data_IF_504574410935
#
_entry.id   IF_504574410935
#
_cell.length_a   1.000
_cell.length_b   1.000
_cell.length_c   1.000
_cell.angle_alpha   90.00
_cell.angle_beta   90.00
_cell.angle_gamma   90.00
#
_symmetry.space_group_name_H-M   'P 1'
#
loop_
_entity.id
_entity.type
_entity.pdbx_description
1 polymer ?
#
# COMPACT_ATOMS: atom_id res chain seq x y z
N UNK A 1 -16.90 -21.69 -17.70
CA UNK A 1 -16.74 -20.21 -17.16
C UNK A 1 -14.69 -20.15 -16.66
N UNK A 2 -14.13 -19.78 -16.89
CA UNK A 2 -12.15 -19.86 -16.37
C UNK A 2 -12.40 -19.16 -15.13
N UNK A 3 -11.94 -20.11 -13.89
CA UNK A 3 -11.86 -19.41 -12.27
C UNK A 3 -11.00 -18.24 -12.60
N UNK A 4 -11.26 -17.33 -11.57
CA UNK A 4 -10.53 -16.43 -11.50
C UNK A 4 -9.50 -16.32 -10.48
N UNK A 5 -8.32 -15.61 -10.84
CA UNK A 5 -7.25 -15.55 -9.97
C UNK A 5 -6.05 -14.53 -9.60
N UNK A 6 -6.20 -13.94 -8.12
CA UNK A 6 -5.98 -13.42 -7.48
C UNK A 6 -4.24 -13.36 -6.90
N UNK A 7 -3.53 -12.71 -7.61
CA UNK A 7 -1.81 -12.71 -7.35
C UNK A 7 -1.41 -11.31 -6.10
N UNK A 8 -0.50 -12.39 -5.33
CA UNK A 8 -0.10 -11.46 -4.06
C UNK A 8 1.23 -11.22 -4.18
N UNK A 9 1.50 -10.75 -3.92
CA UNK A 9 3.08 -9.98 -4.34
C UNK A 9 3.38 -9.16 -3.14
N UNK A 10 4.44 -9.92 -2.37
CA UNK A 10 5.34 -9.63 -0.88
C UNK A 10 6.41 -8.82 -2.01
N UNK A 11 6.81 -7.90 -1.33
CA UNK A 11 7.35 -6.65 -1.40
C UNK A 11 8.48 -6.78 -0.36
N UNK A 12 8.42 -7.59 0.84
CA UNK A 12 9.58 -7.55 2.07
C UNK A 12 10.46 -8.47 1.76
N UNK A 13 11.83 -8.82 2.07
CA UNK A 13 12.62 -9.42 2.34
C UNK A 13 12.96 -10.64 3.30
N UNK A 14 11.98 -10.29 3.85
CA UNK A 14 11.50 -10.90 5.16
C UNK A 14 9.75 -12.35 4.31
N UNK A 15 10.15 -13.31 4.22
CA UNK A 15 9.18 -14.42 3.41
C UNK A 15 8.06 -14.31 4.33
N UNK A 16 8.38 -14.29 5.98
CA UNK A 16 7.66 -14.90 6.76
C UNK A 16 7.20 -13.60 7.82
N UNK A 17 6.64 -12.68 7.64
CA UNK A 17 6.17 -11.19 8.76
C UNK A 17 5.14 -10.63 8.20
N UNK A 18 5.02 -9.67 8.70
CA UNK A 18 3.75 -8.66 9.01
C UNK A 18 3.33 -8.02 7.41
N UNK A 19 4.58 -8.07 6.41
CA UNK A 19 3.98 -7.68 5.12
C UNK A 19 3.11 -8.77 4.20
N UNK A 20 3.68 -9.83 4.91
CA UNK A 20 2.99 -11.32 4.04
C UNK A 20 1.55 -11.87 4.73
N UNK A 21 1.93 -11.58 5.67
CA UNK A 21 0.64 -11.46 6.52
C UNK A 21 -0.94 -10.42 6.17
N UNK A 22 -0.47 -9.58 5.58
CA UNK A 22 -1.47 -8.46 5.35
C UNK A 22 -1.66 -8.61 3.83
N UNK A 23 -0.67 -9.29 3.03
CA UNK A 23 -1.18 -9.59 1.63
C UNK A 23 -1.76 -11.38 1.67
N UNK A 24 -1.61 -12.35 2.42
CA UNK A 24 -2.71 -13.26 2.53
C UNK A 24 -3.51 -12.97 3.41
N UNK A 25 -3.86 -12.09 4.31
CA UNK A 25 -5.04 -11.44 4.38
C UNK A 25 -5.94 -11.23 3.16
N UNK A 26 -5.69 -10.13 2.71
CA UNK A 26 -6.48 -9.96 1.34
C UNK A 26 -6.22 -11.17 0.35
N UNK A 27 -5.65 -12.35 0.25
CA UNK A 27 -5.81 -12.89 -0.67
C UNK A 27 -7.36 -13.86 0.14
N UNK A 28 -6.62 -13.70 1.42
CA UNK A 28 -8.11 -15.02 2.00
C UNK A 28 -9.39 -14.46 2.21
N UNK A 29 -9.80 -12.88 1.67
CA UNK A 29 -10.53 -12.36 1.55
C UNK A 29 -11.12 -12.37 0.12
N UNK A 30 -10.27 -12.20 -0.75
CA UNK A 30 -10.54 -12.62 -1.88
C UNK A 30 -10.82 -14.16 -2.60
N UNK A 31 -10.34 -15.27 -1.68
CA UNK A 31 -10.84 -16.46 -1.72
C UNK A 31 -12.13 -17.08 -1.18
N UNK A 32 -12.75 -15.99 -0.03
CA UNK A 32 -13.98 -16.65 0.42
C UNK A 32 -15.06 -15.97 -0.74
N UNK A 33 -14.60 -15.27 -1.89
CA UNK A 33 -15.93 -16.04 -3.03
C UNK A 33 -15.52 -15.73 -4.62
N UNK A 34 -14.28 -17.15 -3.87
CA UNK A 34 -14.45 -18.20 -5.42
C UNK A 34 -12.93 -18.07 -6.15
N UNK A 35 -12.59 -16.78 -6.19
CA UNK A 35 -10.83 -16.56 -6.80
C UNK A 35 -10.32 -17.82 -6.59
N UNK A 36 -9.52 -18.46 -7.43
CA UNK A 36 -7.61 -19.03 -7.30
C UNK A 36 -7.10 -17.77 -6.64
N UNK A 37 -6.28 -17.92 -5.42
CA UNK A 37 -4.77 -17.31 -5.08
C UNK A 37 -3.67 -17.66 -5.10
N UNK A 38 -2.58 -17.21 -5.43
CA UNK A 38 -1.26 -17.48 -5.56
C UNK A 38 -0.36 -16.41 -4.99
N UNK A 39 0.36 -16.99 -4.06
CA UNK A 39 1.18 -15.45 -3.13
C UNK A 39 3.04 -15.75 -4.32
N UNK A 40 3.88 -14.72 -4.43
CA UNK A 40 4.91 -14.87 -4.21
C UNK A 40 6.21 -13.61 -3.66
N UNK A 41 7.10 -14.31 -3.20
CA UNK A 41 8.09 -13.75 -2.06
C UNK A 41 8.51 -12.71 -3.19
N UNK A 42 9.40 -11.81 -3.53
CA UNK A 42 10.16 -11.19 -4.48
C UNK A 42 11.58 -11.34 -3.92
N UNK A 43 11.24 -11.75 -2.35
CA UNK A 43 12.60 -12.37 -1.56
C UNK A 43 13.47 -13.46 -2.25
N UNK A 44 12.40 -14.31 -3.00
CA UNK A 44 12.66 -15.96 -3.49
C UNK A 44 12.56 -15.85 -5.02
N UNK A 45 12.80 -14.67 -5.69
CA UNK A 45 12.72 -13.93 -7.12
C UNK A 45 14.13 -14.38 -7.34
N UNK A 46 15.19 -13.65 -7.17
CA UNK A 46 16.66 -13.34 -7.69
C UNK A 46 16.24 -12.12 -8.60
N UNK A 47 15.20 -11.25 -8.29
CA UNK A 47 15.24 -10.05 -9.22
C UNK A 47 16.47 -9.03 -9.02
N UNK A 48 16.92 -9.12 -10.47
CA UNK A 48 18.38 -7.44 -10.50
C UNK A 48 17.38 -6.37 -10.83
N UNK A 49 18.12 -5.18 -10.68
CA UNK A 49 18.10 -4.10 -10.88
C UNK A 49 18.14 -3.94 -12.73
N UNK A 50 17.28 -2.92 -13.36
CA UNK A 50 17.13 -2.72 -14.35
C UNK A 50 18.30 -1.74 -14.92
N UNK A 51 19.01 -2.01 -15.97
CA UNK A 51 19.93 -0.98 -16.58
C UNK A 51 19.71 -0.56 -17.44
N UNK A 52 18.30 -0.30 -18.06
CA UNK A 52 17.81 0.45 -19.31
C UNK A 52 18.59 0.23 -20.78
N UNK A 53 19.14 -0.62 -20.74
CA UNK A 53 19.84 -0.99 -21.87
C UNK A 53 18.97 -1.47 -23.24
N UNK A 54 17.70 -1.84 -22.93
CA UNK A 54 17.01 -2.93 -23.62
C UNK A 54 15.98 -2.62 -24.20
N UNK A 55 14.99 -0.92 -25.06
CA UNK A 55 14.37 -0.36 -25.23
C UNK A 55 12.74 -1.60 -25.81
N UNK A 56 13.81 -2.64 -26.44
CA UNK A 56 12.73 -3.68 -26.58
C UNK A 56 11.84 -4.61 -25.68
N UNK A 57 12.21 -4.55 -24.51
CA UNK A 57 11.64 -5.42 -23.74
C UNK A 57 9.99 -4.39 -22.73
N UNK A 58 9.79 -3.13 -23.68
CA UNK A 58 8.97 -2.85 -23.68
C UNK A 58 7.69 -3.09 -24.82
N UNK A 59 7.86 -3.69 -25.81
CA UNK A 59 7.00 -3.93 -26.53
C UNK A 59 7.06 -5.08 -26.71
N UNK A 60 7.74 -6.54 -26.32
CA UNK A 60 7.32 -8.06 -26.60
C UNK A 60 7.52 -8.42 -24.96
N UNK A 61 7.84 -7.83 -23.69
CA UNK A 61 7.38 -8.23 -22.41
C UNK A 61 8.36 -9.35 -21.74
N UNK A 62 9.49 -9.00 -22.69
CA UNK A 62 11.06 -9.94 -21.91
C UNK A 62 11.74 -8.77 -21.51
N UNK A 63 12.33 -8.94 -20.24
CA UNK A 63 13.56 -8.53 -19.32
C UNK A 63 14.70 -9.03 -19.56
N UNK A 64 15.24 -8.64 -20.54
CA UNK A 64 17.12 -9.24 -20.83
C UNK A 64 17.13 -9.79 -19.59
N UNK A 65 17.62 -9.16 -18.85
CA UNK A 65 18.70 -9.42 -17.55
C UNK A 65 18.00 -10.22 -16.43
N UNK A 66 16.85 -10.49 -16.55
CA UNK A 66 16.20 -11.56 -15.71
C UNK A 66 14.82 -12.15 -16.12
N UNK A 67 14.90 -13.58 -16.01
CA UNK A 67 13.98 -14.37 -16.46
C UNK A 67 13.00 -14.67 -15.18
N UNK A 68 13.51 -14.22 -14.51
CA UNK A 68 12.16 -13.83 -12.99
C UNK A 68 11.47 -12.84 -13.22
N UNK A 69 12.03 -11.75 -13.72
CA UNK A 69 11.34 -10.49 -13.84
C UNK A 69 10.42 -10.87 -15.04
N UNK A 70 10.58 -11.09 -16.18
CA UNK A 70 10.17 -11.62 -17.23
C UNK A 70 8.87 -12.90 -16.79
N UNK A 71 9.18 -13.57 -16.41
CA UNK A 71 8.10 -14.48 -15.53
C UNK A 71 7.49 -14.14 -14.77
N UNK A 72 7.66 -13.13 -13.26
CA UNK A 72 6.58 -12.17 -13.21
C UNK A 72 5.38 -11.57 -13.62
N UNK A 73 6.16 -11.05 -14.64
CA UNK A 73 5.52 -9.99 -15.56
C UNK A 73 4.32 -11.03 -16.60
N UNK A 74 4.83 -11.92 -16.93
CA UNK A 74 3.75 -13.33 -17.25
C UNK A 74 2.78 -13.47 -16.53
N UNK A 75 3.05 -13.74 -15.45
CA UNK A 75 2.19 -14.07 -13.98
C UNK A 75 0.90 -12.43 -13.42
N UNK A 76 1.40 -11.51 -14.03
CA UNK A 76 0.68 -10.10 -14.35
C UNK A 76 -0.17 -9.89 -15.13
N UNK A 77 -0.05 -10.72 -16.18
CA UNK A 77 -0.75 -10.66 -17.23
C UNK A 77 -1.61 -11.84 -17.45
N UNK A 78 -1.38 -13.26 -16.67
CA UNK A 78 -2.37 -14.29 -16.69
C UNK A 78 -3.34 -13.71 -15.32
N UNK A 79 -3.06 -13.16 -14.54
CA UNK A 79 -3.93 -13.06 -13.21
C UNK A 79 -4.91 -12.15 -13.70
N UNK A 80 -6.17 -11.96 -13.08
CA UNK A 80 -7.23 -11.19 -13.13
C UNK A 80 -7.37 -10.16 -11.80
N UNK A 81 -6.42 -10.35 -10.86
CA UNK A 81 -5.97 -8.93 -9.99
C UNK A 81 -4.85 -9.39 -9.49
N UNK A 82 -4.53 -8.11 -8.52
CA UNK A 82 -3.15 -8.16 -7.89
C UNK A 82 -3.25 -7.52 -6.80
N UNK A 83 -2.57 -7.52 -5.59
CA UNK A 83 -2.31 -7.60 -4.22
C UNK A 83 -0.66 -6.81 -4.09
N UNK A 84 -0.53 -5.95 -4.14
CA UNK A 84 1.04 -5.42 -3.85
C UNK A 84 1.12 -5.01 -2.52
N UNK A 85 1.97 -5.91 -1.68
CA UNK A 85 2.30 -5.19 -0.25
C UNK A 85 4.01 -4.83 -0.20
N UNK A 86 4.52 -3.70 0.33
CA UNK A 86 5.61 -3.45 0.47
C UNK A 86 6.08 -2.72 1.70
N UNK A 87 6.73 -3.25 2.28
CA UNK A 87 7.53 -2.01 3.63
C UNK A 87 8.24 -1.05 2.95
N UNK A 88 7.95 -0.13 4.44
CA UNK A 88 8.48 1.18 4.06
C UNK A 88 9.85 1.10 4.37
N UNK A 89 11.08 1.75 3.66
CA UNK A 89 12.12 1.74 4.02
C UNK A 89 12.59 3.05 3.69
N UNK A 90 13.19 4.26 4.42
CA UNK A 90 13.84 5.40 4.38
C UNK A 90 12.67 6.37 3.30
N UNK A 91 11.32 6.35 4.01
CA UNK A 91 10.05 6.65 3.51
C UNK A 91 9.80 6.38 2.38
N UNK A 92 9.91 5.23 1.86
CA UNK A 92 9.48 4.78 0.13
C UNK A 92 9.42 3.21 0.09
N UNK A 93 9.03 2.96 -1.02
CA UNK A 93 9.33 1.30 -1.29
C UNK A 93 10.80 0.51 -1.06
N UNK A 94 10.80 -0.13 -0.70
CA UNK A 94 12.47 -1.00 -0.25
C UNK A 94 13.02 -1.15 -1.88
N UNK A 95 14.27 -1.19 -1.94
CA UNK A 95 15.34 -1.84 -3.18
C UNK A 95 14.64 -3.12 -3.62
N UNK A 96 14.26 -4.34 -3.39
CA UNK A 96 13.78 -5.18 -3.70
C UNK A 96 12.24 -4.96 -4.48
N UNK A 97 11.25 -4.21 -3.58
CA UNK A 97 10.00 -4.26 -4.32
C UNK A 97 10.50 -2.83 -5.53
N UNK A 98 11.25 -2.02 -5.21
CA UNK A 98 12.18 -0.87 -6.43
C UNK A 98 12.09 -2.02 -7.52
N UNK A 99 13.02 -2.87 -7.42
CA UNK A 99 13.83 -3.68 -8.56
C UNK A 99 12.76 -4.35 -9.17
N UNK A 100 11.67 -4.92 -9.08
CA UNK A 100 10.47 -5.53 -9.11
C UNK A 100 9.47 -4.54 -10.24
N UNK A 101 9.87 -3.48 -9.85
CA UNK A 101 8.80 -1.96 -10.87
C UNK A 101 9.70 -2.09 -11.63
N UNK A 102 11.04 -1.96 -11.46
CA UNK A 102 11.89 -1.18 -12.84
C UNK A 102 11.85 -2.41 -14.17
N UNK A 103 11.82 -3.61 -13.58
CA UNK A 103 12.31 -4.92 -14.17
C UNK A 103 11.12 -5.08 -14.64
N UNK A 104 9.58 -4.69 -14.12
CA UNK A 104 8.60 -5.50 -15.25
C UNK A 104 7.91 -5.16 -15.89
N UNK A 105 7.85 -5.87 -16.86
CA UNK A 105 7.06 -5.28 -18.81
C UNK A 105 5.71 -6.19 -19.05
N UNK A 106 4.37 -5.42 -18.68
CA UNK A 106 3.47 -5.98 -19.11
C UNK A 106 2.78 -6.00 -20.41
N UNK A 107 1.99 -6.98 -21.27
CA UNK A 107 1.24 -6.49 -21.92
C UNK A 107 -0.40 -6.45 -22.40
N UNK A 108 -0.54 -7.00 -20.73
CA UNK A 108 -2.42 -7.26 -20.60
C UNK A 108 -2.93 -6.93 -19.30
N UNK A 109 -2.48 -5.72 -18.42
CA UNK A 109 -2.84 -5.11 -17.71
C UNK A 109 -4.01 -4.47 -17.42
N UNK A 110 -4.33 -3.65 -19.12
CA UNK A 110 -5.36 -2.74 -18.17
C UNK A 110 -6.34 -3.03 -18.01
N UNK A 111 -6.90 -2.38 -17.13
CA UNK A 111 -8.51 -2.24 -16.16
C UNK A 111 -8.43 -3.48 -15.40
N UNK A 112 -6.86 -4.24 -14.84
CA UNK A 112 -7.11 -5.40 -13.74
C UNK A 112 -7.29 -4.28 -12.50
N UNK A 113 -8.02 -4.94 -11.35
CA UNK A 113 -7.83 -4.00 -10.01
C UNK A 113 -6.89 -4.43 -9.35
N UNK A 114 -6.27 -3.58 -8.78
CA UNK A 114 -5.38 -3.89 -7.87
C UNK A 114 -5.10 -3.21 -6.62
N UNK A 115 -4.65 -4.31 -5.67
CA UNK A 115 -4.79 -3.29 -4.18
C UNK A 115 -2.89 -3.03 -3.76
N UNK A 116 -2.87 -1.99 -3.44
CA UNK A 116 -1.28 -1.25 -2.55
C UNK A 116 -1.44 -1.17 -1.38
N UNK A 117 -0.46 -1.95 -0.22
CA UNK A 117 0.16 -1.94 0.81
C UNK A 117 1.05 -1.48 1.32
N UNK A 118 1.09 -0.46 1.92
CA UNK A 118 1.97 0.37 2.38
C UNK A 118 2.47 -0.44 4.22
N UNK A 119 3.90 -1.06 4.53
CA UNK A 119 4.24 -1.52 6.13
C UNK A 119 4.88 -0.23 6.69
N UNK A 120 4.57 0.01 7.71
CA UNK A 120 6.01 0.63 8.35
C UNK A 120 6.04 0.72 9.71
N UNK A 121 7.15 -0.09 10.11
CA UNK A 121 7.58 -0.07 11.63
C UNK A 121 7.95 1.49 12.25
N UNK A 122 8.32 1.10 13.20
CA UNK A 122 9.22 2.15 13.67
C UNK A 122 8.36 3.52 14.21
N UNK A 123 8.74 4.34 13.54
CA UNK A 123 7.70 5.84 13.62
C UNK A 123 6.25 5.86 12.86
N UNK A 124 6.50 4.88 12.09
CA UNK A 124 5.03 4.89 11.19
C UNK A 124 4.86 5.84 9.92
N UNK A 125 6.26 6.66 9.95
CA UNK A 125 6.51 7.26 8.19
C UNK A 125 6.82 6.68 7.02
N UNK A 126 6.26 7.49 5.87
CA UNK A 126 6.72 6.89 5.18
C UNK A 126 5.58 6.39 4.01
N UNK A 127 4.46 5.82 4.95
CA UNK A 127 3.26 5.15 4.38
C UNK A 127 2.60 6.21 2.90
N UNK A 128 2.38 7.21 2.79
CA UNK A 128 1.68 7.69 1.75
C UNK A 128 3.30 7.53 0.77
N UNK A 129 4.05 8.20 0.76
CA UNK A 129 4.86 8.19 -0.32
C UNK A 129 5.22 6.23 -1.04
N UNK A 130 5.56 5.81 0.23
CA UNK A 130 5.81 3.84 -0.55
C UNK A 130 4.30 3.68 -1.39
N UNK A 131 3.00 4.42 -0.77
CA UNK A 131 1.53 3.85 -1.42
C UNK A 131 1.77 4.75 -2.94
N UNK A 132 2.46 6.01 -2.84
CA UNK A 132 2.64 6.46 -4.15
C UNK A 132 3.49 5.70 -5.13
N UNK A 133 4.25 5.32 -4.44
CA UNK A 133 5.56 4.56 -5.44
C UNK A 133 5.06 2.96 -6.22
N UNK A 134 3.70 2.73 -5.16
CA UNK A 134 3.10 1.05 -5.95
C UNK A 134 2.18 1.73 -6.95
N UNK A 135 1.64 3.06 -6.47
CA UNK A 135 0.31 3.16 -7.15
C UNK A 135 0.79 4.42 -8.82
N UNK A 136 1.98 4.55 -9.25
CA UNK A 136 2.57 5.06 -10.21
C UNK A 136 3.06 4.16 -10.98
N UNK A 137 3.86 2.84 -10.30
CA UNK A 137 3.60 1.60 -10.83
C UNK A 137 2.27 1.14 -11.57
N UNK A 138 1.58 1.02 -10.88
CA UNK A 138 -0.02 0.48 -11.30
C UNK A 138 -0.63 1.31 -12.00
N UNK A 139 -0.66 2.43 -12.12
CA UNK A 139 -0.40 3.38 -13.38
C UNK A 139 -0.10 3.62 -14.70
N UNK A 140 1.62 3.27 -14.79
CA UNK A 140 2.24 2.94 -15.86
C UNK A 140 2.05 1.70 -16.24
N UNK A 141 1.51 0.52 -15.76
CA UNK A 141 1.16 -0.58 -15.99
C UNK A 141 -0.46 -0.83 -16.46
N UNK A 142 -0.96 0.14 -16.26
CA UNK A 142 -2.51 0.33 -16.21
C UNK A 142 -3.54 -0.42 -16.02
N UNK A 143 -2.71 -1.07 -14.11
CA UNK A 143 -4.02 -1.60 -13.78
C UNK A 143 -5.01 -0.62 -12.70
N UNK A 144 -6.12 -1.38 -12.34
CA UNK A 144 -7.21 -0.27 -11.78
C UNK A 144 -7.05 -0.38 -10.17
N UNK A 145 -6.35 0.88 -9.79
CA UNK A 145 -5.82 0.63 -8.33
C UNK A 145 -7.43 1.00 -7.46
N UNK A 146 -7.11 -0.05 -6.21
CA UNK A 146 -8.23 0.47 -5.57
C UNK A 146 -7.73 1.65 -4.51
N UNK A 147 -8.56 1.86 -3.71
CA UNK A 147 -8.05 2.43 -1.98
C UNK A 147 -6.82 1.91 -1.66
N UNK A 148 -5.86 3.04 -1.46
CA UNK A 148 -4.44 2.08 -0.86
C UNK A 148 -4.84 1.96 1.01
N UNK A 149 -4.16 1.17 1.17
CA UNK A 149 -4.07 0.83 2.70
C UNK A 149 -3.06 1.00 2.99
N UNK A 150 -3.00 2.11 3.97
CA UNK A 150 -2.16 2.40 4.89
C UNK A 150 -1.35 1.82 6.16
N UNK A 151 -0.60 0.81 6.18
CA UNK A 151 -0.51 0.01 7.62
C UNK A 151 0.60 0.44 8.62
N UNK A 152 0.93 1.21 9.36
CA UNK A 152 1.63 1.55 10.57
C UNK A 152 1.38 0.07 11.66
N UNK A 153 2.70 0.19 12.53
CA UNK A 153 2.41 -0.45 14.04
C UNK A 153 1.18 -0.09 14.60
N UNK A 154 1.23 0.89 14.50
CA UNK A 154 -0.43 1.38 15.43
C UNK A 154 -1.67 0.82 15.26
N UNK A 155 -2.25 0.82 13.87
CA UNK A 155 -3.30 -0.21 13.25
C UNK A 155 -2.99 -1.21 12.68
N UNK A 156 -1.71 -1.94 12.80
CA UNK A 156 -1.65 -3.04 11.99
C UNK A 156 -2.51 -4.06 12.56
N UNK A 157 -3.35 -4.24 13.36
CA UNK A 157 -4.36 -5.25 14.34
C UNK A 157 -5.63 -5.21 13.40
N UNK A 158 -6.36 -4.14 13.09
CA UNK A 158 -7.39 -3.34 12.71
C UNK A 158 -7.01 -3.25 11.21
N UNK A 159 -5.62 -3.32 10.38
CA UNK A 159 -5.21 -3.05 9.27
C UNK A 159 -5.82 -4.57 8.52
N UNK A 160 -5.19 -5.84 9.00
CA UNK A 160 -5.23 -6.93 8.25
C UNK A 160 -7.09 -7.40 8.25
N UNK A 161 -8.17 -7.17 9.12
CA UNK A 161 -9.44 -7.46 8.67
C UNK A 161 -9.80 -5.94 7.79
N UNK A 162 -9.32 -5.12 7.50
CA UNK A 162 -9.48 -4.03 6.11
C UNK A 162 -8.81 -4.47 4.86
N UNK A 163 -7.55 -5.55 5.11
CA UNK A 163 -7.00 -6.16 3.67
C UNK A 163 -7.85 -7.47 3.61
N UNK A 164 -8.55 -7.82 4.71
CA UNK A 164 -9.45 -8.97 4.18
C UNK A 164 -10.42 -8.64 3.51
N UNK A 165 -11.08 -7.35 4.07
CA UNK A 165 -12.12 -6.59 3.36
C UNK A 165 -12.12 -5.71 1.76
N UNK A 166 -10.89 -5.70 1.78
CA UNK A 166 -10.50 -5.25 0.33
C UNK A 166 -10.12 -6.07 -0.61
N UNK A 167 -9.83 -7.80 -0.15
CA UNK A 167 -9.03 -8.41 -0.90
C UNK A 167 -10.98 -9.13 -1.59
N UNK A 168 -11.98 -8.50 -1.20
CA UNK A 168 -13.67 -9.70 -1.05
C UNK A 168 -13.59 -8.55 -2.38
N UNK A 169 -13.71 -6.88 -2.02
CA UNK A 169 -14.01 -5.70 -2.88
C UNK A 169 -12.71 -6.10 -4.39
N UNK A 170 -11.39 -6.20 -4.62
CA UNK A 170 -11.16 -7.47 -5.61
C UNK A 170 -11.79 -8.42 -6.29
N UNK A 171 -11.93 -9.43 -5.37
CA UNK A 171 -12.50 -10.47 -6.20
C UNK A 171 -14.08 -10.05 -6.97
N UNK A 172 -14.71 -9.08 -6.17
CA UNK A 172 -15.98 -8.66 -6.59
C UNK A 172 -15.76 -7.33 -7.89
N UNK A 173 -14.37 -7.32 -7.94
CA UNK A 173 -14.91 -6.17 -9.16
C UNK A 173 -13.22 -6.98 -10.60
N UNK A 174 -12.95 -8.10 -10.09
CA UNK A 174 -12.23 -9.37 -11.09
C UNK A 174 -13.67 -9.24 -12.03
N UNK A 175 -14.87 -9.77 -11.75
CA UNK A 175 -15.78 -9.87 -12.58
C UNK A 175 -16.08 -9.08 -13.33
N UNK A 176 -15.74 -7.96 -13.50
CA UNK A 176 -16.05 -6.80 -14.61
C UNK A 176 -14.64 -6.25 -14.40
N UNK A 177 -13.62 -6.93 -15.84
CA UNK A 177 -12.90 -5.76 -15.85
C UNK A 177 -12.90 -4.83 -16.63
N UNK A 178 -12.43 -3.91 -16.50
CA UNK A 178 -12.81 -2.01 -16.88
C UNK A 178 -11.83 -1.38 -17.05
N UNK A 179 -11.19 -1.39 -18.54
CA UNK A 179 -10.50 -1.11 -18.89
C UNK A 179 -9.90 0.40 -19.06
N UNK A 180 -9.29 1.32 -18.61
CA UNK A 180 -9.19 2.37 -19.06
C UNK A 180 -9.18 2.85 -20.58
N UNK A 181 -10.31 3.59 -21.15
CA UNK A 181 -10.16 3.87 -22.54
C UNK A 181 -9.02 5.02 -22.76
N UNK A 182 -8.40 5.66 -22.19
CA UNK A 182 -7.63 7.24 -22.57
C UNK A 182 -6.37 7.06 -21.07
N UNK A 183 -5.78 7.88 -21.22
CA UNK A 183 -4.36 8.51 -20.52
C UNK A 183 -5.55 9.62 -19.42
N UNK A 184 -6.18 10.01 -20.43
CA UNK A 184 -7.14 11.48 -19.60
C UNK A 184 -7.73 10.72 -18.23
N UNK A 185 -8.36 9.52 -18.73
CA UNK A 185 -9.66 8.96 -17.76
C UNK A 185 -8.98 8.34 -16.72
N UNK A 186 -7.40 7.61 -17.27
CA UNK A 186 -6.44 7.22 -16.02
C UNK A 186 -6.20 8.09 -15.31
N UNK A 187 -5.19 8.97 -15.87
CA UNK A 187 -4.94 10.12 -14.66
C UNK A 187 -6.06 11.01 -13.57
N UNK A 188 -7.15 10.97 -14.36
CA UNK A 188 -8.55 11.59 -13.69
C UNK A 188 -8.91 9.90 -12.60
N UNK A 189 -9.05 9.49 -12.82
CA UNK A 189 -9.53 8.31 -11.81
C UNK A 189 -7.83 7.84 -10.62
N UNK A 190 -6.65 8.36 -10.98
CA UNK A 190 -5.83 8.16 -9.90
C UNK A 190 -5.53 9.18 -9.29
N UNK A 191 -6.06 10.66 -9.54
CA UNK A 191 -5.67 11.51 -8.64
C UNK A 191 -7.53 11.73 -8.08
N UNK A 192 -8.03 10.81 -7.86
CA UNK A 192 -9.42 10.81 -7.48
C UNK A 192 -9.19 9.90 -5.94
N UNK A 193 -7.88 8.84 -6.00
CA UNK A 193 -7.86 7.50 -5.08
C UNK A 193 -7.14 8.67 -3.66
N UNK A 194 -7.51 7.87 -2.37
CA UNK A 194 -7.16 8.33 -1.75
C UNK A 194 -5.59 8.18 -1.09
N UNK A 195 -4.90 8.86 -0.08
CA UNK A 195 -3.92 9.10 0.25
C UNK A 195 -2.56 9.50 -0.85
N UNK A 196 -2.84 9.00 -2.17
CA UNK A 196 -1.77 9.77 -2.88
C UNK A 196 -1.51 10.89 -3.21
N UNK A 197 -2.32 11.79 -2.72
CA UNK A 197 -2.31 13.35 -2.88
C UNK A 197 -1.77 14.14 -1.77
N UNK A 198 -1.52 13.15 -0.48
CA UNK A 198 -0.93 13.67 0.87
C UNK A 198 0.53 14.19 0.81
N UNK A 199 0.53 15.27 1.32
CA UNK A 199 2.03 15.99 1.28
C UNK A 199 2.47 14.84 2.80
N UNK A 200 3.57 15.58 3.34
CA UNK A 200 4.41 15.19 4.27
C UNK A 200 3.61 15.81 5.60
N UNK A 201 2.71 16.79 5.64
CA UNK A 201 1.55 17.26 6.86
C UNK A 201 0.46 15.94 6.74
N UNK A 202 -0.14 15.57 5.78
CA UNK A 202 -1.13 14.98 5.36
C UNK A 202 -0.68 13.48 6.14
N UNK A 203 0.36 13.41 5.75
CA UNK A 203 0.54 11.94 6.35
C UNK A 203 0.86 12.21 8.21
N UNK A 204 1.36 12.90 8.59
CA UNK A 204 1.62 13.15 9.90
C UNK A 204 0.27 13.10 10.44
N UNK A 205 -0.62 13.89 9.74
CA UNK A 205 -2.01 14.17 10.47
C UNK A 205 -2.57 12.14 10.81
N UNK A 206 -2.30 11.58 9.44
CA UNK A 206 -2.32 10.25 9.49
C UNK A 206 -2.11 9.18 10.99
N UNK A 207 -0.78 9.56 11.00
CA UNK A 207 -0.31 8.60 12.03
C UNK A 207 -0.90 9.39 13.38
N UNK A 208 -1.49 10.04 13.57
CA UNK A 208 -1.63 10.85 14.85
C UNK A 208 -3.19 10.35 14.44
N UNK A 209 -3.90 10.53 14.07
CA UNK A 209 -5.07 9.76 13.95
C UNK A 209 -5.06 8.08 14.23
N UNK A 210 -4.28 7.37 13.04
CA UNK A 210 -4.18 6.19 13.82
C UNK A 210 -3.57 5.03 14.82
N UNK A 211 -3.35 6.40 15.79
CA UNK A 211 -2.87 6.51 17.36
C UNK A 211 -3.77 6.34 17.69
N UNK A 212 -4.35 7.76 17.83
CA UNK A 212 -5.79 7.97 18.76
C UNK A 212 -6.49 6.62 18.62
N UNK A 213 -7.16 6.53 17.30
CA UNK A 213 -8.14 5.78 16.93
C UNK A 213 -7.64 4.20 17.43
N UNK A 214 -6.71 3.56 17.87
CA UNK A 214 -5.97 2.35 18.34
C UNK A 214 -5.29 2.28 19.60
N UNK A 215 -5.58 2.86 20.80
CA UNK A 215 -5.22 3.34 21.85
C UNK A 215 -6.60 2.50 23.09
N UNK A 216 -6.48 2.08 23.75
CA UNK A 216 -7.88 1.73 24.71
C UNK A 216 -6.90 2.13 26.25
N UNK A 217 -6.97 3.11 25.81
CA UNK A 217 -6.02 3.84 27.38
C UNK A 217 -6.78 3.85 28.54
N UNK A 218 -6.04 2.91 29.76
CA UNK A 218 -6.19 3.21 30.78
C UNK A 218 -5.50 3.56 31.63
N UNK A 219 -5.71 4.12 33.05
CA UNK A 219 -4.16 4.55 34.22
C UNK A 219 -3.54 6.02 33.47
N UNK A 220 -2.95 5.93 33.60
CA UNK A 220 -1.63 6.99 33.09
C UNK A 220 -1.78 7.44 31.60
N UNK A 221 -1.88 6.38 30.89
CA UNK A 221 -1.84 6.74 29.72
C UNK A 221 -3.51 7.48 29.10
N UNK A 222 -3.96 7.12 29.86
CA UNK A 222 -5.16 7.98 29.37
C UNK A 222 -4.98 9.61 29.05
N UNK A 223 -4.91 10.13 30.20
CA UNK A 223 -4.00 11.54 30.16
C UNK A 223 -3.60 12.37 29.07
N UNK A 224 -2.60 10.80 28.43
CA UNK A 224 -1.89 11.14 27.13
C UNK A 224 -2.63 11.40 26.07
N UNK A 225 -3.86 10.29 26.23
CA UNK A 225 -4.75 9.99 24.94
C UNK A 225 -5.50 11.38 25.05
N UNK A 226 -6.00 11.97 25.97
CA UNK A 226 -6.80 13.33 26.15
C UNK A 226 -6.67 14.00 25.30
N UNK A 227 -4.85 14.30 25.50
CA UNK A 227 -3.92 15.50 25.23
C UNK A 227 -3.40 15.51 23.35
N UNK A 228 -3.50 13.81 23.50
CA UNK A 228 -3.24 13.67 21.97
C UNK A 228 -4.44 13.97 20.87
N UNK A 229 -5.48 13.47 21.20
CA UNK A 229 -7.24 13.95 20.83
C UNK A 229 -7.53 15.54 20.76
N UNK A 230 -7.20 16.35 21.94
CA UNK A 230 -7.52 17.54 21.81
C UNK A 230 -6.14 18.41 20.74
N UNK A 231 -5.00 17.61 20.71
CA UNK A 231 -4.12 18.46 19.40
C UNK A 231 -4.26 18.15 18.52
N UNK A 232 -4.45 16.58 18.32
CA UNK A 232 -5.59 16.32 16.50
C UNK A 232 -6.11 17.28 16.84
N UNK A 233 -7.18 17.34 17.21
CA UNK A 233 -8.40 17.87 17.11
C UNK A 233 -8.06 19.61 16.80
N UNK A 234 -7.31 20.55 16.95
CA UNK A 234 -6.68 21.30 16.37
C UNK A 234 -5.99 21.48 15.12
N UNK A 235 -4.94 20.48 15.20
CA UNK A 235 -4.53 20.29 14.39
C UNK A 235 -5.32 20.09 12.87
N UNK A 236 -6.23 19.43 13.24
CA UNK A 236 -7.42 19.58 12.03
C UNK A 236 -7.85 20.59 11.67
N UNK A 237 -8.30 21.62 12.50
CA UNK A 237 -9.67 22.63 12.19
C UNK A 237 -8.37 23.46 11.46
N UNK A 238 -6.96 23.52 11.87
CA UNK A 238 -6.06 24.38 11.26
C UNK A 238 -5.71 24.01 9.77
N UNK A 239 -5.61 22.40 9.29
CA UNK A 239 -5.41 21.86 7.88
C UNK A 239 -6.90 22.29 7.24
N UNK A 240 -8.16 22.04 7.48
CA UNK A 240 -9.49 22.29 7.07
C UNK A 240 -9.21 23.99 6.82
N UNK A 241 -8.61 24.71 7.41
CA UNK A 241 -8.64 26.18 7.18
C UNK A 241 -6.77 26.77 6.05
N UNK A 242 -6.46 25.36 5.53
CA UNK A 242 -5.61 25.54 4.78
C UNK A 242 -3.93 26.12 5.45
N UNK A 243 -4.36 25.93 6.45
CA UNK A 243 -3.29 26.44 7.56
C UNK A 243 -2.22 25.38 8.13
N UNK A 244 -1.77 24.18 6.96
CA UNK A 244 -0.93 23.19 7.48
C UNK A 244 0.38 24.08 8.02
N UNK A 245 1.46 24.63 7.76
CA UNK A 245 2.31 25.10 8.36
C UNK A 245 2.10 24.98 9.78
N UNK A 246 0.99 26.18 10.52
CA UNK A 246 0.83 26.02 11.80
C UNK A 246 0.29 25.03 12.39
N UNK A 247 -0.06 24.41 11.49
CA UNK A 247 -0.81 22.50 12.17
C UNK A 247 0.35 21.96 12.61
N UNK A 248 1.16 22.19 12.14
CA UNK A 248 2.38 21.00 12.46
C UNK A 248 3.17 20.93 13.71
N UNK A 249 2.90 21.70 14.52
CA UNK A 249 2.96 21.92 15.94
C UNK A 249 2.05 20.72 16.45
N UNK A 250 0.70 21.19 16.19
CA UNK A 250 -0.41 20.28 16.76
C UNK A 250 -0.24 19.12 16.72
N UNK A 251 0.18 18.56 15.50
CA UNK A 251 0.20 17.02 14.58
C UNK A 251 1.38 16.40 15.47
N UNK A 252 2.49 17.10 15.65
CA UNK A 252 3.53 16.62 16.53
C UNK A 252 3.19 16.30 17.69
N UNK A 253 2.87 17.24 18.44
CA UNK A 253 2.20 16.91 20.01
C UNK A 253 1.78 15.50 20.01
N UNK A 254 0.28 15.66 18.91
CA UNK A 254 -0.74 15.01 19.19
C UNK A 254 0.22 13.24 18.94
N UNK A 255 0.97 13.29 17.72
CA UNK A 255 1.72 12.29 17.59
C UNK A 255 2.62 11.85 18.95
N UNK A 256 3.78 12.70 19.44
CA UNK A 256 3.99 12.10 20.55
C UNK A 256 3.43 11.86 21.82
N UNK A 257 2.37 12.53 22.19
CA UNK A 257 1.43 12.19 23.15
C UNK A 257 0.51 10.53 23.09
N UNK A 258 0.55 10.42 21.83
CA UNK A 258 -0.56 9.33 21.26
C UNK A 258 0.44 8.16 21.39
N UNK A 259 1.90 8.45 20.87
CA UNK A 259 3.03 7.31 21.12
C UNK A 259 3.70 6.88 22.71
N UNK A 260 3.30 8.04 23.40
CA UNK A 260 3.70 7.56 24.80
C UNK A 260 2.81 6.75 25.52
N UNK A 261 1.39 6.98 24.86
CA UNK A 261 0.41 6.23 25.76
C UNK A 261 -0.14 4.76 24.79
N UNK A 262 0.77 4.78 23.79
CA UNK A 262 0.75 3.17 23.02
C UNK A 262 1.72 2.78 23.89
N UNK A 263 2.89 2.93 23.69
CA UNK A 263 4.43 2.75 24.59
C UNK A 263 3.72 2.10 25.83
N UNK A 264 3.03 2.87 26.65
CA UNK A 264 2.12 2.16 27.82
C UNK A 264 1.51 1.09 28.05
N UNK A 265 0.76 1.40 26.73
CA UNK A 265 -0.50 0.47 26.94
C UNK A 265 0.01 -1.06 26.31
N UNK A 266 1.51 -1.38 25.89
CA UNK A 266 2.03 -2.14 25.01
C UNK A 266 3.43 -2.86 25.23
N UNK A 267 3.59 -1.98 25.96
CA UNK A 267 4.84 -2.71 27.15
C UNK A 267 4.13 -2.51 28.83
#
# INVERSE_FOLDING_TARGET
MRQLRILGIVGSPHVKGLTSELVAEALGGAASLGPGTETVSLAEQGIIHCDDDHSECWSDGVCRRSEAATALSRKLDEFDAVVLGAPVYYLDVNGLTKNFMDTTRTLNTNGKPALGISLAGGTGKGLTSTLRSIYNFFFCIELRGIDPLPVSRFNYKKALSQAYSSGRKLAELCKRRQPFESLSERIAYYHGLKYLNYDIVDENLLLAQQLIQNIEASGDAKALLEEAIREYSEAKELVGQGKKTEAVVHIMNSYEAGTKAWDIQNH
#
